data_IF_974901353734
#
_entry.id   IF_974901353734
#
_cell.length_a   1.000
_cell.length_b   1.000
_cell.length_c   1.000
_cell.angle_alpha   90.00
_cell.angle_beta   90.00
_cell.angle_gamma   90.00
#
_symmetry.space_group_name_H-M   'P 1'
#
loop_
_entity.id
_entity.type
_entity.pdbx_description
1 polymer ?
#
# COMPACT_ATOMS: atom_id res chain seq x y z
N UNK A 1 19.00 -45.71 -11.55
CA UNK A 1 18.78 -44.82 -11.32
C UNK A 1 17.91 -43.98 -10.57
N UNK A 2 18.26 -43.14 -10.11
CA UNK A 2 17.14 -42.14 -8.95
C UNK A 2 16.18 -41.30 -9.78
N UNK A 3 15.24 -41.77 -9.57
CA UNK A 3 13.99 -41.12 -9.82
C UNK A 3 13.87 -39.17 -9.25
N UNK A 4 13.61 -38.41 -10.01
CA UNK A 4 13.42 -37.19 -9.96
C UNK A 4 12.11 -37.41 -8.70
N UNK A 5 12.80 -36.39 -7.48
CA UNK A 5 11.50 -36.41 -6.45
C UNK A 5 10.92 -34.63 -7.02
N UNK A 6 9.41 -34.80 -7.23
CA UNK A 6 8.43 -34.11 -7.74
C UNK A 6 8.92 -32.68 -7.06
N UNK A 7 9.13 -31.44 -7.43
CA UNK A 7 9.05 -29.92 -7.10
C UNK A 7 7.77 -30.19 -6.62
N UNK A 8 7.00 -30.10 -5.70
CA UNK A 8 5.99 -29.50 -5.66
C UNK A 8 6.21 -28.17 -4.95
N UNK A 9 5.79 -27.10 -5.51
CA UNK A 9 5.30 -25.98 -5.78
C UNK A 9 4.38 -25.52 -4.51
N UNK A 10 4.73 -24.87 -3.41
CA UNK A 10 4.09 -24.27 -2.43
C UNK A 10 3.92 -23.49 -2.95
N UNK A 11 2.04 -23.38 -2.52
CA UNK A 11 1.11 -22.74 -3.28
C UNK A 11 1.19 -21.08 -2.66
N UNK A 12 1.77 -19.91 -2.04
CA UNK A 12 1.54 -19.22 -1.23
C UNK A 12 0.18 -18.34 -1.21
N UNK A 13 -0.77 -18.82 -0.90
CA UNK A 13 -2.28 -18.47 -1.45
C UNK A 13 -1.92 -17.34 -0.28
N UNK A 14 -2.02 -15.98 -0.72
CA UNK A 14 -2.50 -14.87 0.74
C UNK A 14 -3.89 -14.32 0.01
N UNK A 15 -4.87 -15.38 0.93
CA UNK A 15 -6.25 -14.95 0.83
C UNK A 15 -6.42 -13.90 1.44
N UNK A 16 -7.56 -12.88 0.87
CA UNK A 16 -8.31 -12.06 1.58
C UNK A 16 -9.73 -12.33 1.25
N UNK A 17 -10.40 -12.37 2.58
CA UNK A 17 -11.70 -12.27 2.86
C UNK A 17 -12.51 -11.72 3.09
N UNK A 18 -13.31 -10.76 2.59
CA UNK A 18 -14.69 -9.83 2.84
C UNK A 18 -15.36 -10.64 4.22
N UNK A 19 -15.32 -9.33 4.73
CA UNK A 19 -16.48 -9.13 6.21
C UNK A 19 -16.82 -10.30 7.26
N UNK A 20 -16.64 -9.92 8.32
CA UNK A 20 -16.73 -10.06 9.73
C UNK A 20 -16.58 -11.45 9.84
N UNK A 21 -15.16 -12.27 9.93
CA UNK A 21 -14.69 -13.21 10.88
C UNK A 21 -13.43 -12.07 11.69
N UNK A 22 -13.42 -12.49 13.20
CA UNK A 22 -12.80 -11.99 13.81
C UNK A 22 -11.27 -12.45 14.16
N UNK A 23 -10.42 -13.49 12.79
CA UNK A 23 -10.09 -14.34 13.32
C UNK A 23 -9.04 -14.24 11.95
N UNK A 24 -7.95 -13.09 12.40
CA UNK A 24 -6.72 -13.23 11.67
C UNK A 24 -6.41 -12.29 10.16
N UNK A 25 -6.94 -11.05 10.70
CA UNK A 25 -5.41 -10.06 10.62
C UNK A 25 -5.13 -8.98 11.51
N UNK A 26 -3.72 -9.35 12.34
CA UNK A 26 -3.35 -8.97 13.32
C UNK A 26 -2.17 -8.07 12.37
N UNK A 27 -2.41 -6.67 12.06
CA UNK A 27 -1.60 -5.32 12.08
C UNK A 27 -1.20 -5.21 13.41
N UNK A 28 -0.71 -4.75 14.23
CA UNK A 28 -0.82 -4.48 15.72
C UNK A 28 -0.90 -3.76 15.70
N UNK A 29 -2.08 -2.91 15.93
CA UNK A 29 -1.86 -1.64 16.60
C UNK A 29 -1.68 -1.42 17.79
N UNK A 30 -0.57 -0.76 18.14
CA UNK A 30 0.12 -0.29 18.99
C UNK A 30 0.69 -0.91 19.67
N UNK A 31 2.30 -0.88 18.89
CA UNK A 31 3.48 -0.91 19.44
C UNK A 31 4.74 -0.76 17.97
N UNK A 32 4.71 0.11 17.56
CA UNK A 32 6.48 0.09 17.02
C UNK A 32 7.19 -0.49 15.84
N UNK A 33 6.25 -1.45 15.11
CA UNK A 33 6.90 -2.78 14.57
C UNK A 33 5.89 -2.54 13.33
N UNK A 34 6.44 -2.83 12.20
CA UNK A 34 5.48 -2.89 10.42
C UNK A 34 5.81 -4.59 10.40
N UNK A 35 4.62 -5.08 10.92
CA UNK A 35 4.67 -6.65 11.06
C UNK A 35 4.05 -7.60 9.61
N UNK A 36 4.49 -8.47 9.17
CA UNK A 36 3.22 -9.01 8.72
C UNK A 36 3.06 -10.33 8.97
N UNK A 37 2.45 -11.52 8.49
CA UNK A 37 2.09 -12.77 9.35
C UNK A 37 1.98 -14.31 8.68
N UNK A 38 2.44 -14.79 8.56
CA UNK A 38 2.42 -15.92 7.72
C UNK A 38 1.53 -16.96 8.34
N UNK A 39 0.69 -18.36 7.39
CA UNK A 39 -0.10 -19.11 8.17
C UNK A 39 -0.10 -20.21 7.25
N UNK A 40 -0.10 -20.91 8.56
CA UNK A 40 0.23 -22.21 7.79
C UNK A 40 -1.18 -22.78 6.63
N UNK A 41 -1.06 -24.06 6.10
CA UNK A 41 -2.20 -24.71 5.24
C UNK A 41 -3.31 -25.01 6.62
N UNK A 42 -2.99 -25.15 7.73
CA UNK A 42 -4.00 -25.71 8.58
C UNK A 42 -4.70 -24.09 9.31
N UNK A 43 -4.23 -23.52 9.17
CA UNK A 43 -4.60 -22.02 9.46
C UNK A 43 -3.66 -22.09 10.83
N UNK A 44 -2.41 -22.58 11.48
CA UNK A 44 -1.88 -22.29 12.73
C UNK A 44 -0.74 -20.66 12.00
N UNK A 45 -0.24 -20.41 12.76
CA UNK A 45 0.76 -19.88 12.83
C UNK A 45 2.26 -20.33 11.77
N UNK A 46 2.45 -19.70 10.79
CA UNK A 46 4.00 -20.80 9.96
C UNK A 46 4.71 -20.37 10.93
N UNK A 47 5.36 -20.98 12.18
CA UNK A 47 6.45 -20.82 12.96
C UNK A 47 8.01 -20.40 12.25
N UNK A 48 8.13 -20.86 11.17
CA UNK A 48 9.21 -21.08 10.33
C UNK A 48 9.06 -19.80 9.41
N UNK A 49 8.23 -19.16 9.30
CA UNK A 49 8.24 -17.57 8.81
C UNK A 49 8.79 -16.91 9.41
N UNK A 50 9.92 -15.99 8.88
CA UNK A 50 10.21 -15.06 9.20
C UNK A 50 10.69 -15.51 11.11
N UNK A 51 10.70 -14.87 12.13
CA UNK A 51 11.21 -15.37 13.69
C UNK A 51 9.85 -15.41 14.56
N UNK A 52 9.31 -16.59 14.77
CA UNK A 52 7.92 -17.54 15.28
C UNK A 52 7.04 -16.79 14.30
N UNK A 53 6.79 -17.01 12.98
CA UNK A 53 5.74 -16.47 12.13
C UNK A 53 5.82 -15.04 12.22
N UNK A 54 7.02 -14.46 12.59
CA UNK A 54 6.21 -12.91 12.23
C UNK A 54 7.65 -12.38 11.38
N UNK A 55 7.79 -11.57 10.61
CA UNK A 55 8.62 -10.68 10.00
C UNK A 55 8.88 -8.94 10.38
N UNK A 56 9.50 -8.86 11.25
CA UNK A 56 9.45 -6.89 11.27
C UNK A 56 10.83 -6.00 10.80
N UNK A 57 10.29 -5.41 10.51
CA UNK A 57 10.74 -3.91 10.64
C UNK A 57 11.04 -3.23 11.35
N UNK A 58 11.65 -2.73 12.54
CA UNK A 58 11.95 -1.61 13.41
C UNK A 58 12.25 -0.93 13.25
N UNK A 59 11.44 0.51 12.87
CA UNK A 59 12.03 1.66 13.26
C UNK A 59 11.81 2.78 14.21
N UNK A 60 11.96 3.46 14.49
CA UNK A 60 12.01 4.27 15.64
C UNK A 60 10.33 4.89 14.81
N UNK A 61 9.59 5.15 15.70
CA UNK A 61 8.19 6.06 15.32
C UNK A 61 6.59 5.29 15.34
N UNK A 62 5.48 5.69 15.06
CA UNK A 62 4.54 5.15 14.96
C UNK A 62 4.29 5.00 13.60
N UNK A 63 4.15 3.77 12.99
CA UNK A 63 3.97 3.01 12.33
C UNK A 63 2.46 2.91 12.09
N UNK A 64 1.94 3.41 10.48
CA UNK A 64 0.54 2.48 10.47
C UNK A 64 1.09 1.83 9.52
N UNK A 65 0.50 0.49 9.14
CA UNK A 65 0.30 -0.23 7.95
C UNK A 65 -0.94 -0.25 7.72
N UNK A 66 -0.63 0.41 6.03
CA UNK A 66 -1.17 0.75 5.22
C UNK A 66 -2.14 -0.50 4.19
N UNK A 67 -1.34 -1.43 4.32
CA UNK A 67 -1.72 -2.89 3.33
C UNK A 67 -0.20 -3.71 2.96
N UNK A 68 -0.70 -4.84 2.49
CA UNK A 68 0.54 -6.05 2.38
C UNK A 68 -0.23 -6.34 0.98
N UNK A 69 0.98 -6.96 0.50
CA UNK A 69 0.86 -7.49 -0.93
C UNK A 69 1.46 -8.76 -1.52
N UNK A 70 1.88 -9.31 -2.39
CA UNK A 70 2.46 -10.57 -3.15
C UNK A 70 3.21 -10.14 -4.57
N UNK A 71 4.10 -9.91 -4.76
CA UNK A 71 5.01 -10.09 -5.55
C UNK A 71 5.17 -11.04 -6.45
N UNK A 72 5.24 -11.27 -8.02
CA UNK A 72 4.68 -12.70 -8.71
C UNK A 72 6.22 -13.75 -8.24
N UNK A 73 7.41 -13.17 -7.88
CA UNK A 73 8.07 -14.36 -7.17
C UNK A 73 7.82 -14.51 -5.85
N UNK A 74 6.62 -13.84 -5.46
CA UNK A 74 6.23 -14.67 -4.12
C UNK A 74 6.93 -13.55 -2.63
N UNK A 75 7.90 -12.41 -3.00
CA UNK A 75 8.00 -11.78 -1.91
C UNK A 75 6.71 -10.88 -1.61
N UNK A 76 6.65 -10.75 -0.58
CA UNK A 76 5.96 -10.17 0.46
C UNK A 76 6.15 -8.53 0.42
N UNK A 77 5.64 -7.43 0.44
CA UNK A 77 5.77 -6.05 0.31
C UNK A 77 4.54 -5.79 1.00
N UNK A 78 5.26 -4.59 2.30
CA UNK A 78 4.04 -3.96 3.03
C UNK A 78 4.47 -2.58 3.01
N UNK A 79 3.39 -1.50 2.80
CA UNK A 79 3.10 -0.21 2.90
C UNK A 79 2.98 0.23 4.21
N UNK A 80 3.84 1.35 4.59
CA UNK A 80 3.55 1.89 6.32
C UNK A 80 3.84 3.44 6.01
N UNK A 81 3.27 3.83 7.34
CA UNK A 81 3.18 5.43 7.09
C UNK A 81 4.59 5.73 8.47
N UNK A 82 5.45 6.42 8.63
CA UNK A 82 6.27 7.03 9.51
C UNK A 82 6.24 8.53 9.61
N UNK A 83 5.58 9.52 9.01
CA UNK A 83 5.82 10.53 8.17
C UNK A 83 5.96 10.51 7.08
N UNK A 84 6.41 9.50 6.42
CA UNK A 84 7.11 8.98 4.84
C UNK A 84 6.17 8.39 4.38
N UNK A 85 6.09 8.18 2.88
CA UNK A 85 5.29 6.84 2.23
C UNK A 85 6.69 5.88 2.17
N UNK A 86 6.17 4.40 2.65
CA UNK A 86 7.50 3.56 3.07
C UNK A 86 6.46 2.24 2.41
N UNK A 87 7.33 1.75 1.91
CA UNK A 87 7.19 0.02 1.39
C UNK A 87 8.73 -0.73 1.98
N UNK A 88 7.96 -1.92 2.81
CA UNK A 88 8.99 -3.19 3.04
C UNK A 88 9.09 -4.04 2.17
N UNK A 89 10.51 -4.88 1.69
CA UNK A 89 9.94 -6.40 1.03
C UNK A 89 10.38 -7.30 2.26
N UNK A 90 9.72 -8.35 2.07
CA UNK A 90 10.52 -9.70 2.43
C UNK A 90 10.32 -10.57 1.56
N UNK A 91 11.31 -11.35 1.88
CA UNK A 91 11.78 -12.61 1.40
C UNK A 91 10.21 -13.81 1.39
N UNK A 92 10.18 -14.84 0.63
CA UNK A 92 9.64 -16.16 0.52
C UNK A 92 9.37 -16.62 2.03
N UNK A 93 10.20 -16.38 2.97
CA UNK A 93 10.52 -17.40 4.23
C UNK A 93 10.34 -16.00 5.35
N UNK A 94 10.42 -14.63 5.31
CA UNK A 94 10.21 -13.29 6.02
C UNK A 94 11.43 -12.96 6.39
N UNK A 95 12.25 -13.13 5.88
CA UNK A 95 13.60 -12.18 6.09
C UNK A 95 13.29 -10.75 5.17
N UNK A 96 13.72 -9.74 6.00
CA UNK A 96 13.75 -8.54 5.04
C UNK A 96 14.81 -8.28 3.93
N UNK A 97 14.40 -8.19 2.35
CA UNK A 97 14.99 -8.00 1.20
C UNK A 97 16.18 -6.95 1.80
N UNK A 98 17.03 -7.30 1.75
CA UNK A 98 18.27 -5.87 1.36
C UNK A 98 18.03 -5.73 0.04
N UNK A 99 17.85 -5.56 -0.85
CA UNK A 99 18.08 -5.49 -2.19
C UNK A 99 16.84 -5.17 -2.38
N UNK A 100 16.01 -4.46 -1.67
CA UNK A 100 14.42 -3.60 -2.12
C UNK A 100 15.16 -2.63 -1.92
N UNK A 101 14.50 -1.21 -2.65
CA UNK A 101 14.74 0.24 -2.00
C UNK A 101 16.08 0.42 -1.37
N UNK A 102 16.53 1.05 0.24
CA UNK A 102 17.41 1.16 0.80
C UNK A 102 17.44 -0.13 1.54
N UNK A 103 18.20 -0.80 1.89
CA UNK A 103 18.05 -1.34 3.14
C UNK A 103 17.00 -2.41 3.33
N UNK A 104 16.28 -2.43 2.39
CA UNK A 104 14.91 -3.45 2.25
C UNK A 104 13.43 -2.49 2.18
N UNK A 105 13.91 -1.21 2.40
CA UNK A 105 12.89 0.19 2.24
C UNK A 105 12.67 0.48 1.04
N UNK A 106 11.50 1.08 0.26
CA UNK A 106 11.16 2.21 -0.64
C UNK A 106 11.08 2.73 0.28
N UNK A 107 11.41 4.47 -0.16
CA UNK A 107 11.03 5.25 0.87
C UNK A 107 10.38 6.70 -0.29
N UNK A 108 9.37 7.07 0.06
CA UNK A 108 8.95 8.67 -0.54
C UNK A 108 8.61 9.55 0.98
N UNK A 109 9.62 10.80 0.94
CA UNK A 109 9.37 11.87 1.81
C UNK A 109 8.99 12.91 1.00
N UNK A 110 8.05 13.28 1.51
CA UNK A 110 6.67 14.44 0.74
C UNK A 110 6.32 15.61 1.15
N UNK A 111 6.14 15.07 2.93
CA UNK A 111 5.87 16.21 3.92
C UNK A 111 5.93 15.68 5.46
N UNK A 112 6.14 16.29 6.36
CA UNK A 112 6.37 15.73 7.98
C UNK A 112 5.44 15.11 8.25
N UNK A 113 4.08 14.52 7.90
CA UNK A 113 3.14 13.83 8.31
C UNK A 113 2.33 12.98 7.27
N UNK A 114 3.18 12.20 6.51
CA UNK A 114 2.29 11.66 5.53
C UNK A 114 2.08 10.39 5.74
N UNK A 115 0.53 9.94 5.71
CA UNK A 115 0.10 9.02 6.31
C UNK A 115 -0.29 7.92 4.77
N UNK A 116 0.07 6.80 5.38
CA UNK A 116 -0.20 5.50 4.50
C UNK A 116 -1.78 4.60 4.60
N UNK A 117 -2.56 4.49 3.71
CA UNK A 117 -3.74 4.12 4.26
C UNK A 117 -4.19 2.73 3.46
N UNK A 118 -3.70 2.72 1.90
CA UNK A 118 -3.97 1.28 1.40
C UNK A 118 -2.64 1.19 0.07
N UNK A 119 -2.23 -0.06 -0.14
CA UNK A 119 -1.38 0.16 -1.29
C UNK A 119 -2.07 -1.47 -2.26
N UNK A 120 -1.51 -1.80 -3.04
CA UNK A 120 -1.87 -2.18 -4.55
C UNK A 120 -0.56 -3.34 -4.85
N UNK A 121 -0.24 -4.25 -5.21
CA UNK A 121 0.64 -4.70 -6.28
C UNK A 121 -0.16 -4.89 -7.60
N UNK A 122 0.61 -4.37 -8.83
CA UNK A 122 0.21 -4.12 -9.99
C UNK A 122 0.62 -5.96 -11.06
N UNK A 123 0.23 -5.89 -11.99
CA UNK A 123 0.77 -7.05 -12.48
C UNK A 123 2.24 -7.15 -12.56
N UNK A 124 2.58 -6.62 -12.88
CA UNK A 124 4.20 -5.68 -13.70
C UNK A 124 5.35 -5.51 -11.87
N UNK A 125 4.95 -6.29 -10.92
CA UNK A 125 5.18 -6.09 -9.49
C UNK A 125 5.47 -4.68 -9.44
N UNK A 126 5.13 -3.77 -9.93
CA UNK A 126 4.96 -2.24 -9.33
C UNK A 126 4.03 -2.25 -8.48
N UNK A 127 4.72 -1.02 -7.48
CA UNK A 127 3.74 -1.00 -6.01
C UNK A 127 2.78 -0.01 -5.94
N UNK A 128 1.83 0.35 -6.12
CA UNK A 128 0.89 1.59 -5.92
C UNK A 128 0.26 1.63 -4.34
N UNK A 129 0.47 2.79 -4.14
CA UNK A 129 0.26 3.50 -2.30
C UNK A 129 -0.26 4.34 -2.30
N UNK A 130 -1.63 4.41 -1.68
CA UNK A 130 -2.31 5.84 -1.63
C UNK A 130 -2.74 6.09 -0.23
N UNK A 131 -2.45 7.42 0.15
CA UNK A 131 -2.80 7.83 1.53
C UNK A 131 -2.93 9.63 1.47
N UNK A 132 -2.42 10.29 2.36
CA UNK A 132 -2.36 11.18 2.46
C UNK A 132 -1.41 12.08 2.95
N UNK A 133 -1.05 13.27 2.88
CA UNK A 133 0.16 14.19 2.73
C UNK A 133 -0.54 15.94 3.44
N UNK A 134 0.10 16.71 3.92
CA UNK A 134 -0.03 17.78 4.76
C UNK A 134 0.24 18.37 3.49
N UNK A 135 -0.61 19.60 3.21
CA UNK A 135 -0.60 20.60 2.15
C UNK A 135 0.63 21.99 2.59
N UNK A 136 1.63 21.99 1.72
CA UNK A 136 2.96 22.88 2.10
C UNK A 136 2.42 24.23 2.62
N UNK A 137 2.58 24.17 4.19
CA UNK A 137 1.89 25.29 4.98
C UNK A 137 0.69 25.65 5.66
N UNK A 138 0.12 25.06 5.05
CA UNK A 138 -1.39 25.17 5.49
C UNK A 138 -1.82 23.84 6.01
N UNK A 139 -2.80 23.73 7.05
CA UNK A 139 -3.51 22.67 8.29
C UNK A 139 -4.47 22.10 7.43
N UNK A 140 -3.69 21.78 5.97
CA UNK A 140 -4.55 20.86 5.06
C UNK A 140 -3.87 19.48 4.28
N UNK A 141 -5.08 18.70 4.23
CA UNK A 141 -4.91 17.42 3.93
C UNK A 141 -4.57 17.23 2.01
N UNK A 142 -4.17 16.68 1.38
CA UNK A 142 -3.68 16.69 -0.09
C UNK A 142 -4.27 15.24 -0.27
N UNK A 143 -4.73 14.20 -1.26
CA UNK A 143 -4.78 13.11 -1.59
C UNK A 143 -3.44 12.75 -2.23
N UNK A 144 -2.70 11.61 -1.89
CA UNK A 144 -1.57 11.41 -2.27
C UNK A 144 -2.01 9.80 -2.85
N UNK A 145 -1.66 9.53 -4.33
CA UNK A 145 -0.78 8.16 -4.88
C UNK A 145 0.55 8.39 -5.22
N UNK A 146 1.15 7.22 -5.20
CA UNK A 146 2.42 7.30 -5.95
C UNK A 146 1.97 5.53 -6.02
N UNK A 147 4.08 5.79 -6.92
CA UNK A 147 4.25 4.19 -7.40
C UNK A 147 5.91 4.10 -7.38
N UNK A 148 5.80 2.52 -6.62
CA UNK A 148 7.18 2.30 -6.50
C UNK A 148 7.42 1.03 -7.70
N UNK A 149 8.14 1.40 -8.11
CA UNK A 149 9.14 0.07 -8.75
C UNK A 149 8.79 -1.09 -8.61
N UNK A 150 8.79 -2.47 -8.96
CA UNK A 150 9.13 -3.81 -8.60
C UNK A 150 10.31 -4.14 -7.74
N UNK A 151 11.48 -3.02 -7.51
CA UNK A 151 12.64 -3.02 -6.58
C UNK A 151 12.47 -2.03 -5.38
N UNK A 152 11.58 -1.66 -5.10
CA UNK A 152 11.13 -0.46 -4.11
C UNK A 152 12.03 1.25 -4.72
N UNK A 153 12.51 1.57 -5.71
CA UNK A 153 13.21 2.65 -5.70
C UNK A 153 11.23 3.50 -6.66
N UNK A 154 11.30 4.99 -6.48
CA UNK A 154 10.15 5.53 -7.18
C UNK A 154 9.94 5.35 -8.64
N UNK A 155 8.77 5.40 -8.76
CA UNK A 155 8.84 4.91 -10.34
C UNK A 155 8.44 6.47 -11.14
N UNK A 156 9.61 7.26 -11.13
CA UNK A 156 9.42 8.85 -11.82
C UNK A 156 8.77 8.96 -13.41
N UNK A 157 8.50 7.88 -14.18
CA UNK A 157 7.92 7.51 -15.10
C UNK A 157 6.54 7.53 -14.73
N UNK A 158 5.80 7.45 -13.53
CA UNK A 158 4.48 7.72 -13.30
C UNK A 158 3.95 8.73 -13.01
N UNK A 159 2.84 9.42 -13.36
CA UNK A 159 2.29 10.58 -13.13
C UNK A 159 3.53 11.57 -13.34
N UNK A 160 3.56 12.84 -12.13
CA UNK A 160 4.84 13.56 -12.53
C UNK A 160 5.91 13.21 -11.47
N UNK A 161 7.03 12.81 -11.80
CA UNK A 161 7.59 11.90 -10.77
C UNK A 161 7.49 11.03 -9.86
N UNK A 162 6.32 10.11 -10.18
CA UNK A 162 6.41 9.32 -9.77
C UNK A 162 4.57 9.34 -8.38
N UNK A 163 4.23 10.76 -8.94
CA UNK A 163 3.47 10.94 -7.46
C UNK A 163 2.18 12.02 -8.07
N UNK A 164 0.71 11.44 -7.36
CA UNK A 164 0.23 12.56 -7.98
C UNK A 164 -0.34 12.99 -6.45
N UNK A 165 -0.36 13.92 -6.68
CA UNK A 165 -0.65 14.94 -5.13
C UNK A 165 -1.44 15.98 -5.77
N UNK A 166 -3.14 15.61 -5.07
CA UNK A 166 -4.18 17.05 -5.40
C UNK A 166 -5.05 17.10 -4.63
N UNK A 167 -5.72 18.24 -4.18
CA UNK A 167 -6.92 18.63 -3.26
C UNK A 167 -7.87 18.38 -4.40
N UNK A 168 -8.75 17.28 -3.30
CA UNK A 168 -10.01 16.59 -3.53
C UNK A 168 -10.84 17.66 -3.84
N UNK A 169 -11.29 18.31 -2.81
CA UNK A 169 -11.84 20.04 -2.61
C UNK A 169 -11.16 20.61 -2.39
N UNK A 170 -11.77 22.41 -2.83
CA UNK A 170 -10.76 23.55 -2.60
C UNK A 170 -10.64 23.69 -0.93
N UNK A 171 -9.42 23.98 -0.38
CA UNK A 171 -9.58 24.11 0.84
C UNK A 171 -9.63 23.38 2.28
N UNK A 172 -9.50 22.06 1.46
CA UNK A 172 -10.30 20.89 2.51
C UNK A 172 -9.31 19.76 3.20
N UNK A 173 -10.03 19.02 4.05
CA UNK A 173 -9.06 17.90 4.19
C UNK A 173 -9.09 16.50 3.71
N UNK A 174 -8.15 16.10 2.52
CA UNK A 174 -8.71 14.82 1.65
C UNK A 174 -8.43 13.66 2.19
N UNK A 175 -8.87 12.67 2.73
CA UNK A 175 -8.57 11.45 3.27
C UNK A 175 -8.74 10.33 1.91
N UNK A 176 -7.80 9.86 1.54
CA UNK A 176 -7.31 8.95 0.81
C UNK A 176 -7.95 7.33 1.94
N UNK A 177 -8.46 6.48 1.01
CA UNK A 177 -8.58 5.45 2.23
C UNK A 177 -8.39 3.86 1.53
N UNK A 178 -8.33 3.91 0.22
CA UNK A 178 -8.67 2.48 -0.50
C UNK A 178 -8.23 3.04 -1.48
N UNK A 179 -6.47 2.16 -2.33
CA UNK A 179 -6.86 1.82 -3.61
C UNK A 179 -6.58 0.63 -4.45
N UNK A 180 -7.26 0.63 -5.78
CA UNK A 180 -7.22 -0.70 -6.34
C UNK A 180 -7.36 -0.30 -7.73
N UNK A 181 -6.87 -1.93 -8.09
CA UNK A 181 -6.89 -2.00 -9.07
C UNK A 181 -7.98 -2.44 -10.29
N UNK A 182 -8.01 -2.01 -11.58
CA UNK A 182 -9.04 -2.32 -12.70
C UNK A 182 -8.52 -3.49 -13.63
N UNK A 183 -9.22 -4.18 -14.17
CA UNK A 183 -8.93 -5.19 -14.83
C UNK A 183 -7.76 -4.54 -16.20
N UNK A 184 -8.00 -3.23 -16.70
CA UNK A 184 -7.24 -2.60 -17.80
C UNK A 184 -6.03 -1.86 -17.18
N UNK A 185 -5.68 -2.14 -15.79
CA UNK A 185 -4.44 -1.28 -15.34
C UNK A 185 -5.11 -0.45 -14.51
N UNK A 186 -5.87 0.25 -15.08
CA UNK A 186 -6.01 1.51 -14.15
C UNK A 186 -6.20 1.61 -12.82
N UNK A 187 -5.85 3.00 -12.20
CA UNK A 187 -5.89 3.03 -10.25
C UNK A 187 -7.39 3.40 -10.40
N UNK A 188 -8.32 3.30 -9.49
CA UNK A 188 -9.27 3.41 -8.26
C UNK A 188 -9.02 3.92 -7.21
N UNK A 189 -9.28 5.17 -6.79
CA UNK A 189 -8.94 5.54 -5.42
C UNK A 189 -10.64 5.84 -4.57
N UNK A 190 -10.85 5.76 -3.49
CA UNK A 190 -11.79 6.19 -2.73
C UNK A 190 -10.93 7.13 -1.32
N UNK A 191 -12.03 7.44 -0.65
CA UNK A 191 -11.77 8.19 0.46
C UNK A 191 -12.72 9.50 0.95
N UNK A 192 -12.75 10.28 1.78
CA UNK A 192 -13.47 11.24 2.20
C UNK A 192 -12.79 12.23 2.42
N UNK A 193 -13.30 13.12 2.01
CA UNK A 193 -13.02 14.70 2.17
C UNK A 193 -13.66 15.85 3.31
N UNK A 194 -13.06 16.89 3.42
CA UNK A 194 -14.01 17.80 4.53
C UNK A 194 -15.28 18.13 3.40
N UNK A 195 -16.24 19.22 3.65
CA UNK A 195 -16.85 20.29 3.20
C UNK A 195 -17.96 20.79 4.33
N UNK A 196 -17.28 22.24 4.67
CA UNK A 196 -17.70 22.77 6.38
C UNK A 196 -17.65 21.58 7.26
N UNK A 197 -18.97 21.03 7.86
CA UNK A 197 -18.91 20.33 9.12
C UNK A 197 -18.86 18.86 8.64
N UNK A 198 -19.17 18.04 7.59
CA UNK A 198 -19.88 17.28 6.67
C UNK A 198 -18.14 16.47 6.04
N UNK A 199 -17.86 15.26 6.69
CA UNK A 199 -17.07 13.88 5.97
C UNK A 199 -17.70 13.60 4.79
N UNK A 200 -17.53 14.40 3.60
CA UNK A 200 -18.16 13.82 1.96
C UNK A 200 -17.36 12.95 1.16
N UNK A 201 -17.93 11.38 0.37
CA UNK A 201 -17.29 10.72 -0.37
C UNK A 201 -16.50 11.01 -1.52
N UNK A 202 -15.21 10.72 -1.70
CA UNK A 202 -14.76 11.03 -3.47
C UNK A 202 -14.12 9.85 -3.91
N UNK A 203 -14.62 9.26 -4.94
CA UNK A 203 -13.85 8.40 -6.02
C UNK A 203 -13.19 9.07 -7.22
N UNK A 204 -11.96 8.61 -7.11
CA UNK A 204 -11.23 8.79 -8.45
C UNK A 204 -10.78 8.11 -8.78
N UNK A 205 -10.42 8.24 -10.10
CA UNK A 205 -9.34 7.14 -10.78
C UNK A 205 -8.33 7.57 -11.89
N UNK A 206 -7.25 6.88 -11.85
CA UNK A 206 -5.91 7.17 -12.35
C UNK A 206 -5.79 6.74 -13.83
N UNK A 207 -4.96 6.72 -14.69
CA UNK A 207 -4.72 6.12 -15.93
C UNK A 207 -3.08 4.96 -15.37
N UNK A 208 -2.64 4.04 -16.28
CA UNK A 208 -1.87 3.70 -16.29
C UNK A 208 -0.53 3.82 -16.09
N UNK A 209 -0.84 5.34 -16.10
CA UNK A 209 1.13 6.31 -16.24
C UNK A 209 0.56 7.15 -15.14
N UNK A 210 -0.54 6.88 -14.52
CA UNK A 210 -0.79 7.58 -13.10
C UNK A 210 -1.53 8.57 -13.54
N UNK A 211 -1.70 9.64 -14.30
CA UNK A 211 -1.99 10.62 -14.65
C UNK A 211 -3.74 10.20 -14.28
N UNK A 212 -4.39 11.61 -13.70
CA UNK A 212 -5.76 11.82 -13.53
C UNK A 212 -7.06 11.29 -15.02
N UNK A 213 -7.62 10.26 -14.69
CA UNK A 213 -8.18 9.79 -15.71
C UNK A 213 -9.82 10.57 -15.88
N UNK A 214 -9.33 11.37 -16.59
CA UNK A 214 -10.44 12.96 -17.15
C UNK A 214 -11.42 12.19 -17.57
N UNK A 215 -11.65 10.82 -18.17
CA UNK A 215 -12.80 10.28 -18.70
C UNK A 215 -13.93 9.35 -17.93
N UNK A 216 -13.62 9.54 -16.51
CA UNK A 216 -13.88 9.41 -15.51
C UNK A 216 -14.53 10.22 -14.78
N UNK A 217 -16.22 9.82 -14.34
CA UNK A 217 -16.73 11.07 -13.77
C UNK A 217 -16.48 12.30 -13.86
N UNK A 218 -16.65 13.63 -13.40
CA UNK A 218 -16.15 14.72 -13.81
C UNK A 218 -14.63 15.10 -13.75
N UNK A 219 -14.16 15.16 -15.06
CA UNK A 219 -12.41 15.04 -14.83
C UNK A 219 -12.06 14.61 -14.20
N UNK A 220 -12.30 13.61 -13.93
CA UNK A 220 -11.44 12.06 -12.94
C UNK A 220 -11.84 11.99 -11.45
N UNK A 221 -13.07 13.06 -11.06
CA UNK A 221 -13.04 12.70 -9.75
C UNK A 221 -14.96 12.59 -9.44
N UNK A 222 -14.91 12.01 -9.06
CA UNK A 222 -17.00 11.85 -8.51
C UNK A 222 -16.53 12.16 -7.26
N UNK A 223 -17.79 13.07 -6.47
CA UNK A 223 -17.90 13.63 -5.28
C UNK A 223 -19.34 13.81 -5.00
N UNK A 224 -19.38 13.08 -3.66
CA UNK A 224 -20.38 13.20 -2.46
C UNK A 224 -20.87 15.03 -2.47
N UNK A 225 -21.80 15.38 -2.46
CA UNK A 225 -22.26 16.41 -2.43
C UNK A 225 -23.64 16.65 -1.70
N UNK A 226 -24.12 15.64 -0.85
CA UNK A 226 -25.34 15.45 -0.25
C UNK A 226 -25.09 15.12 0.93
#
# INVERSE_FOLDING_TARGET
>A
MPGAAAVTTATCTVSFGSSNDTSRLRVSQYDTVGAAMNQASDGTVDSAWGTSGLAQFARAGNDLAGGVGVQSNGQIVQAFGNGDFMVSRYSTTGTLDGTFGTAGVGVLDKASDDKVASMVVQPDDKIVVAGSAYANGVDLTDTVVLRFLATGAIDTSWGVGGVLSLPVATANQDYARQVVLQPDGKAVVCGNYRSGANDLTFVLRLTTSGALDTTFANGGIFRDTT
#
